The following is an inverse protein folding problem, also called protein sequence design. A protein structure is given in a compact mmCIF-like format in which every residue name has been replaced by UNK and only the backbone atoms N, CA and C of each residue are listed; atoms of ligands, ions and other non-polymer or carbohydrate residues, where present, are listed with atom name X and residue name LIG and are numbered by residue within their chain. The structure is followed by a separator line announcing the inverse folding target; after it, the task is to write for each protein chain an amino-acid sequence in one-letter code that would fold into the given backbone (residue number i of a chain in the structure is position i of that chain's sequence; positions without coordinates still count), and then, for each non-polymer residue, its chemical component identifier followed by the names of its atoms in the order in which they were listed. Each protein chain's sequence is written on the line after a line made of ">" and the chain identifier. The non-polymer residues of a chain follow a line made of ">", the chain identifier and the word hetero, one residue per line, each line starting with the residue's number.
data_IF_229841555050
#
_entry.id   IF_229841555050
#
_cell.length_a   1.000
_cell.length_b   1.000
_cell.length_c   1.000
_cell.angle_alpha   90.00
_cell.angle_beta   90.00
_cell.angle_gamma   90.00
#
_symmetry.space_group_name_H-M   'P 1'
#
loop_
_entity.id
_entity.type
_entity.pdbx_description
1 polymer ?
#
# COMPACT_ATOMS: atom_id res chain seq x y z
N UNK A 1 22.80 25.69 3.83
CA UNK A 1 23.37 24.10 2.87
C UNK A 1 21.39 24.28 2.39
N UNK A 2 20.64 23.86 1.33
CA UNK A 2 19.46 23.48 1.23
C UNK A 2 18.96 22.28 1.48
N UNK A 3 18.72 21.70 1.90
CA UNK A 3 17.68 20.68 2.81
C UNK A 3 17.45 19.59 1.35
N UNK A 4 17.33 18.57 1.33
CA UNK A 4 17.25 17.64 0.47
C UNK A 4 15.46 17.28 0.11
N UNK A 5 14.57 17.71 -1.11
CA UNK A 5 13.09 17.60 -1.00
C UNK A 5 12.43 16.85 -0.29
N UNK A 6 11.10 17.34 0.43
CA UNK A 6 10.66 15.94 1.22
C UNK A 6 10.12 14.90 0.25
N UNK A 7 10.54 13.63 1.30
CA UNK A 7 10.40 12.15 0.30
C UNK A 7 8.68 11.94 0.49
N UNK A 8 7.84 12.19 -0.73
CA UNK A 8 6.65 11.63 -0.69
C UNK A 8 6.20 9.89 -0.44
N UNK A 9 5.14 10.00 0.86
CA UNK A 9 4.78 8.55 1.37
C UNK A 9 3.58 8.35 1.31
N UNK A 10 2.80 7.27 1.06
CA UNK A 10 1.75 6.38 1.23
C UNK A 10 1.06 5.53 2.34
N UNK A 11 0.23 6.28 2.75
CA UNK A 11 0.05 5.40 3.87
C UNK A 11 -1.20 5.00 3.06
N UNK A 12 -1.76 3.30 3.32
CA UNK A 12 -2.87 3.04 2.46
C UNK A 12 -3.79 2.35 3.56
N UNK A 13 -4.66 2.63 3.27
CA UNK A 13 -6.23 2.00 3.99
C UNK A 13 -7.14 1.52 2.58
N UNK A 14 -7.57 0.21 2.77
CA UNK A 14 -8.05 -0.70 2.07
C UNK A 14 -8.81 -1.78 2.58
N UNK A 15 -9.63 -2.41 2.22
CA UNK A 15 -10.17 -3.68 2.32
C UNK A 15 -9.75 -4.73 1.95
N UNK A 16 -9.38 -6.05 2.37
CA UNK A 16 -8.69 -6.84 2.09
C UNK A 16 -9.84 -7.59 0.65
N UNK A 17 -9.36 -8.39 0.08
CA UNK A 17 -10.08 -9.46 -0.39
C UNK A 17 -10.48 -10.39 0.57
N UNK A 18 -12.16 -10.91 1.33
CA UNK A 18 -12.27 -12.09 2.29
C UNK A 18 -12.54 -13.51 1.39
N UNK A 19 -11.95 -13.38 0.25
CA UNK A 19 -12.26 -14.94 -0.49
C UNK A 19 -10.71 -15.60 -0.76
N UNK A 20 -9.61 -14.91 -1.56
CA UNK A 20 -8.55 -15.54 -1.28
C UNK A 20 -7.48 -14.14 -0.91
N UNK A 21 -6.43 -14.84 -0.99
CA UNK A 21 -5.22 -14.31 -0.74
C UNK A 21 -4.74 -13.49 -2.07
N UNK A 22 -4.76 -14.06 -2.98
CA UNK A 22 -4.44 -13.31 -4.17
C UNK A 22 -4.85 -12.58 -4.58
N UNK A 23 -6.51 -12.05 -4.58
CA UNK A 23 -7.48 -10.92 -4.76
C UNK A 23 -7.15 -9.91 -3.72
N UNK A 24 -6.46 -9.89 -2.46
CA UNK A 24 -5.58 -8.78 -1.60
C UNK A 24 -4.70 -8.89 -1.83
N UNK A 25 -3.33 -9.65 -2.63
CA UNK A 25 -1.96 -9.26 -3.58
C UNK A 25 -2.56 -8.66 -4.65
N UNK A 26 -3.76 -8.88 -5.59
CA UNK A 26 -4.15 -7.85 -6.27
C UNK A 26 -4.39 -6.54 -6.06
N UNK A 27 -5.32 -6.50 -4.78
CA UNK A 27 -5.32 -4.69 -4.36
C UNK A 27 -4.35 -3.88 -3.68
N UNK A 28 -3.29 -4.97 -3.41
CA UNK A 28 -2.19 -4.14 -2.59
C UNK A 28 -1.32 -3.98 -4.23
N UNK A 29 -1.25 -4.63 -4.84
CA UNK A 29 -0.50 -4.44 -6.42
C UNK A 29 -1.10 -3.03 -6.92
N UNK A 30 -2.40 -2.71 -7.13
CA UNK A 30 -3.05 -1.93 -7.94
C UNK A 30 -2.89 -0.21 -6.59
N UNK A 31 -2.80 -0.21 -5.44
CA UNK A 31 -2.57 0.81 -4.43
C UNK A 31 -1.11 0.99 -4.34
N UNK A 32 0.18 0.38 -4.75
CA UNK A 32 1.31 0.84 -5.15
C UNK A 32 1.46 1.17 -6.59
N UNK A 33 0.92 1.02 -7.46
CA UNK A 33 0.83 1.49 -8.34
C UNK A 33 0.60 2.79 -8.86
N UNK A 34 -0.83 3.14 -7.80
CA UNK A 34 -1.62 4.39 -7.42
C UNK A 34 -0.89 5.07 -6.99
N UNK A 35 -0.01 4.80 -5.93
CA UNK A 35 1.06 5.63 -5.27
C UNK A 35 2.08 6.21 -6.09
N UNK A 36 2.66 5.02 -6.98
CA UNK A 36 3.53 5.38 -7.46
C UNK A 36 3.24 6.56 -8.82
N UNK A 37 2.55 6.73 -9.32
CA UNK A 37 1.35 7.10 -9.99
C UNK A 37 1.69 8.74 -9.46
N UNK A 38 1.21 8.92 -8.31
CA UNK A 38 1.49 10.34 -7.04
C UNK A 38 2.95 10.70 -6.96
N UNK A 39 3.87 9.46 -7.23
CA UNK A 39 5.13 10.08 -6.91
C UNK A 39 5.91 9.73 -5.11
N UNK A 40 4.82 8.79 -4.86
CA UNK A 40 5.41 7.71 -3.19
C UNK A 40 6.56 6.98 -3.70
N UNK A 41 7.61 7.34 -2.56
CA UNK A 41 8.83 6.26 -2.78
C UNK A 41 8.74 5.97 -1.57
N UNK A 42 7.94 5.05 -0.26
CA UNK A 42 7.56 4.51 0.55
C UNK A 42 5.92 4.41 0.67
N UNK A 43 5.85 3.19 0.42
CA UNK A 43 4.17 2.47 0.65
C UNK A 43 4.19 1.85 1.71
N UNK A 44 3.31 2.26 2.87
CA UNK A 44 2.61 0.98 3.89
C UNK A 44 1.29 0.60 3.92
N UNK A 45 1.20 -0.20 4.48
CA UNK A 45 0.21 -0.94 4.14
C UNK A 45 -0.15 -1.84 5.99
N UNK A 46 -2.07 -1.93 6.26
CA UNK A 46 -2.07 -2.53 7.32
C UNK A 46 -1.57 -3.59 7.76
N UNK A 47 -1.62 -3.72 9.26
CA UNK A 47 -1.12 -5.11 9.50
C UNK A 47 -1.72 -6.19 9.01
N UNK A 48 -0.58 -7.25 9.00
CA UNK A 48 -0.94 -8.66 8.48
C UNK A 48 -2.04 -8.68 7.63
N UNK A 49 -1.88 -7.66 6.49
CA UNK A 49 -3.19 -6.98 5.79
C UNK A 49 -3.21 -8.89 4.19
N UNK A 50 -2.41 -9.60 4.15
CA UNK A 50 -2.34 -10.45 3.41
C UNK A 50 -2.21 -11.86 4.19
N UNK A 51 -3.32 -12.65 4.19
CA UNK A 51 -4.28 -12.34 3.40
C UNK A 51 -5.58 -11.70 3.63
N UNK A 52 -5.54 -11.45 5.15
CA UNK A 52 -6.47 -10.58 6.05
C UNK A 52 -6.30 -10.81 7.62
N UNK A 53 -6.58 -10.05 8.43
CA UNK A 53 -6.58 -10.16 9.99
C UNK A 53 -7.64 -10.19 10.42
N UNK A 54 -7.80 -10.61 11.80
CA UNK A 54 -7.22 -11.97 12.32
C UNK A 54 -8.47 -13.27 11.59
N UNK A 55 -8.99 -13.19 10.69
CA UNK A 55 -9.96 -14.49 10.80
C UNK A 55 -9.55 -15.40 9.49
#
# INVERSE_FOLDING_TARGET
>A
MASDPPTRVAAVQIAPDLDTAGGTVSKVLAAIDEAAQKGARLVVFPETFVPWYPY
#
